data_IF_606419101496
#
_entry.id   IF_606419101496
#
_cell.length_a   1.000
_cell.length_b   1.000
_cell.length_c   1.000
_cell.angle_alpha   90.00
_cell.angle_beta   90.00
_cell.angle_gamma   90.00
#
_symmetry.space_group_name_H-M   'P 1'
#
loop_
_entity.id
_entity.type
_entity.pdbx_description
1 polymer ?
#
# COMPACT_ATOMS: atom_id res chain seq x y z
N UNK A 1 35.06 -50.27 -25.79
CA UNK A 1 34.18 -48.88 -25.92
C UNK A 1 33.63 -48.48 -24.52
N UNK A 2 34.72 -47.87 -23.86
CA UNK A 2 34.71 -47.47 -22.35
C UNK A 2 35.31 -46.37 -22.07
N UNK A 3 35.53 -45.31 -22.65
CA UNK A 3 36.55 -44.43 -22.73
C UNK A 3 35.84 -42.67 -22.65
N UNK A 4 35.02 -42.39 -22.70
CA UNK A 4 34.18 -41.30 -22.89
C UNK A 4 33.67 -40.68 -21.76
N UNK A 5 32.90 -41.02 -20.83
CA UNK A 5 32.27 -40.48 -19.89
C UNK A 5 33.23 -40.19 -18.72
N UNK A 6 34.46 -40.57 -18.57
CA UNK A 6 35.39 -40.06 -17.26
C UNK A 6 36.32 -38.49 -17.64
N UNK A 7 35.95 -38.14 -18.72
CA UNK A 7 36.16 -36.39 -19.09
C UNK A 7 35.10 -35.34 -19.27
N UNK A 8 33.91 -35.87 -19.43
CA UNK A 8 33.14 -34.37 -19.15
C UNK A 8 32.65 -35.37 -17.88
N UNK A 9 32.90 -35.73 -16.75
CA UNK A 9 33.19 -35.28 -14.71
C UNK A 9 34.02 -34.98 -14.84
N UNK A 10 35.24 -34.86 -15.28
CA UNK A 10 36.42 -34.20 -14.95
C UNK A 10 36.34 -32.56 -15.59
N UNK A 11 35.44 -32.54 -16.47
CA UNK A 11 35.62 -31.27 -16.88
C UNK A 11 34.06 -30.17 -16.18
N UNK A 12 33.52 -30.97 -15.51
CA UNK A 12 32.14 -30.51 -14.98
C UNK A 12 32.39 -30.38 -13.51
N UNK A 13 33.88 -31.04 -12.61
CA UNK A 13 33.72 -30.75 -11.64
C UNK A 13 35.17 -29.70 -11.99
N UNK A 14 35.85 -29.27 -12.93
CA UNK A 14 36.59 -27.81 -12.79
C UNK A 14 35.74 -26.60 -12.62
N UNK A 15 34.66 -26.61 -13.64
CA UNK A 15 33.83 -25.82 -13.60
C UNK A 15 33.14 -25.28 -12.35
N UNK A 16 32.85 -26.13 -11.44
CA UNK A 16 31.87 -25.97 -10.04
C UNK A 16 33.14 -25.22 -9.22
N UNK A 17 34.52 -26.07 -9.80
CA UNK A 17 35.70 -25.43 -8.87
C UNK A 17 36.14 -23.94 -8.87
N UNK A 18 36.03 -23.26 -9.93
CA UNK A 18 36.85 -22.25 -10.53
C UNK A 18 35.32 -21.54 -10.55
N UNK A 19 34.37 -21.35 -10.20
CA UNK A 19 33.10 -21.05 -10.13
C UNK A 19 32.42 -20.43 -8.63
N UNK A 20 32.83 -21.34 -7.83
CA UNK A 20 33.20 -21.48 -6.19
C UNK A 20 34.07 -20.66 -5.48
N UNK A 21 35.24 -20.68 -6.50
CA UNK A 21 36.37 -19.93 -6.19
C UNK A 21 36.44 -18.14 -6.58
N UNK A 22 35.92 -17.65 -7.85
CA UNK A 22 35.60 -16.53 -8.32
C UNK A 22 34.42 -15.91 -7.19
N UNK A 23 33.07 -16.74 -7.07
CA UNK A 23 32.27 -16.39 -5.94
C UNK A 23 32.45 -15.83 -4.70
N UNK A 24 33.51 -16.71 -4.26
CA UNK A 24 34.17 -16.04 -2.77
C UNK A 24 35.18 -14.80 -2.86
N UNK A 25 35.55 -14.91 -4.06
CA UNK A 25 37.04 -13.67 -4.37
C UNK A 25 36.15 -12.75 -4.44
N UNK A 26 34.41 -12.51 -5.18
CA UNK A 26 34.31 -11.39 -5.24
C UNK A 26 33.29 -11.24 -3.96
N UNK A 27 32.88 -12.22 -3.28
CA UNK A 27 31.79 -12.19 -1.99
C UNK A 27 33.09 -11.09 -1.03
N UNK A 28 34.40 -11.39 -0.98
CA UNK A 28 35.15 -10.88 0.07
C UNK A 28 35.54 -9.66 -0.29
N UNK A 29 35.57 -9.88 -1.82
CA UNK A 29 36.06 -7.96 -2.18
C UNK A 29 34.79 -6.87 -1.73
N UNK A 30 33.57 -7.27 -1.56
CA UNK A 30 32.80 -6.55 -1.06
C UNK A 30 32.41 -5.75 0.22
N UNK A 31 33.05 -6.73 1.32
CA UNK A 31 34.08 -6.42 2.41
C UNK A 31 34.56 -4.79 2.51
N UNK A 32 34.29 -3.55 1.79
CA UNK A 32 34.66 -2.17 2.32
C UNK A 32 33.67 -1.01 1.89
N UNK A 33 33.11 -1.22 3.39
CA UNK A 33 32.31 0.14 3.59
C UNK A 33 32.70 0.34 5.16
N UNK A 34 33.73 0.57 5.32
CA UNK A 34 34.44 1.29 6.82
C UNK A 34 33.84 2.75 6.96
N UNK A 35 32.46 2.77 7.46
CA UNK A 35 31.79 3.51 8.06
C UNK A 35 32.98 4.19 9.06
N UNK A 36 33.00 5.53 8.80
CA UNK A 36 33.80 6.43 9.72
C UNK A 36 32.74 6.65 10.73
N UNK A 37 32.68 6.78 11.94
CA UNK A 37 32.40 7.30 12.50
C UNK A 37 32.43 8.77 12.32
N UNK A 38 31.51 9.25 11.59
CA UNK A 38 30.65 10.46 11.37
C UNK A 38 30.75 11.11 13.05
N UNK A 39 31.36 12.07 13.21
CA UNK A 39 31.23 12.78 14.75
C UNK A 39 29.89 13.29 14.26
N UNK A 40 28.68 12.86 15.27
CA UNK A 40 27.49 12.98 15.36
C UNK A 40 27.66 14.56 16.19
N UNK A 41 28.11 15.62 15.09
CA UNK A 41 27.91 17.09 15.71
C UNK A 41 25.95 17.01 15.70
N UNK A 42 25.74 16.82 16.36
CA UNK A 42 24.22 17.06 17.41
C UNK A 42 24.61 18.61 16.67
N UNK A 43 24.21 19.06 15.34
CA UNK A 43 23.64 20.37 15.26
C UNK A 43 22.72 20.34 15.78
N UNK A 44 22.67 21.13 17.36
CA UNK A 44 21.72 21.67 17.95
C UNK A 44 20.26 21.96 17.44
N UNK A 45 19.73 20.99 17.05
CA UNK A 45 18.64 21.06 16.61
C UNK A 45 17.43 22.35 17.18
N UNK A 46 17.37 23.40 16.00
CA UNK A 46 17.06 24.66 16.64
C UNK A 46 15.06 24.22 16.75
N UNK A 47 15.01 24.24 18.09
CA UNK A 47 13.76 24.33 18.48
C UNK A 47 12.45 25.18 17.98
N UNK A 48 11.35 24.59 17.09
CA UNK A 48 10.82 25.80 16.24
C UNK A 48 10.00 26.58 17.75
N UNK A 49 9.65 25.61 18.75
CA UNK A 49 9.34 26.83 20.00
C UNK A 49 9.29 25.73 21.28
N UNK A 50 9.28 25.71 22.57
CA UNK A 50 8.87 25.44 24.12
C UNK A 50 7.72 25.54 24.39
N UNK A 51 7.52 24.33 24.60
CA UNK A 51 6.17 24.33 25.67
C UNK A 51 5.82 23.77 26.89
N UNK A 52 4.71 24.28 27.51
CA UNK A 52 4.52 23.12 28.71
C UNK A 52 3.47 22.54 28.39
N UNK A 53 4.06 20.95 28.57
CA UNK A 53 2.52 19.59 28.12
C UNK A 53 1.58 20.27 28.79
N UNK A 54 1.13 20.74 29.97
CA UNK A 54 -0.08 20.99 30.94
C UNK A 54 -0.72 22.72 29.86
N UNK A 55 -0.19 23.10 29.12
CA UNK A 55 -0.82 24.23 28.67
C UNK A 55 -0.19 24.57 27.53
N UNK A 56 -0.27 23.42 26.41
CA UNK A 56 0.41 23.90 25.23
C UNK A 56 0.19 24.99 23.97
N UNK A 57 -1.66 25.85 24.59
CA UNK A 57 -1.01 27.33 23.87
C UNK A 57 -0.37 28.32 24.07
N UNK A 58 0.67 27.89 25.03
CA UNK A 58 1.67 29.17 25.57
C UNK A 58 3.02 28.51 24.73
N UNK A 59 3.74 29.34 23.65
CA UNK A 59 5.26 29.10 22.87
C UNK A 59 5.93 29.92 23.27
N UNK A 60 7.17 29.31 23.68
CA UNK A 60 8.11 29.95 24.01
C UNK A 60 9.32 29.93 23.56
N UNK A 61 10.38 30.81 22.92
CA UNK A 61 11.63 31.10 22.18
C UNK A 61 12.80 30.40 22.84
N UNK A 62 12.63 30.52 23.79
CA UNK A 62 14.02 29.80 24.75
C UNK A 62 13.80 28.46 25.89
N UNK A 63 14.64 27.56 25.90
CA UNK A 63 14.93 26.81 26.95
C UNK A 63 14.59 27.72 28.54
N UNK A 64 13.65 26.80 29.04
CA UNK A 64 13.56 27.86 30.47
C UNK A 64 12.91 26.92 31.60
N UNK A 65 12.56 27.84 32.62
CA UNK A 65 11.39 27.15 33.74
C UNK A 65 10.06 27.86 32.93
N UNK A 66 9.16 27.07 32.99
CA UNK A 66 7.69 27.88 32.82
C UNK A 66 7.35 28.42 33.67
N UNK A 67 6.75 30.07 33.28
CA UNK A 67 6.69 31.35 34.68
C UNK A 67 5.53 30.78 34.82
N UNK A 68 4.60 29.99 34.48
CA UNK A 68 3.64 29.32 34.99
C UNK A 68 3.41 28.51 36.20
N UNK A 69 4.16 27.34 35.63
CA UNK A 69 4.59 26.58 36.86
C UNK A 69 5.90 25.88 37.12
N UNK A 70 6.88 26.69 36.89
CA UNK A 70 8.23 26.41 37.60
C UNK A 70 9.05 25.38 36.91
N UNK A 71 8.35 24.49 35.82
CA UNK A 71 8.58 23.06 35.01
C UNK A 71 9.84 23.79 33.96
N UNK A 72 10.01 22.55 33.54
CA UNK A 72 11.04 22.70 32.19
C UNK A 72 10.56 22.17 30.93
N UNK A 73 10.41 23.66 30.73
CA UNK A 73 9.82 23.43 29.19
C UNK A 73 10.08 22.41 27.95
N UNK A 74 9.48 22.06 27.10
CA UNK A 74 10.12 20.74 26.25
C UNK A 74 9.70 21.68 25.03
N UNK A 75 11.11 20.79 24.44
CA UNK A 75 11.39 21.39 23.06
C UNK A 75 10.59 20.95 21.94
N UNK A 76 9.58 21.86 21.20
CA UNK A 76 9.43 21.16 19.84
C UNK A 76 10.24 21.27 18.47
N UNK A 77 10.16 20.21 17.56
CA UNK A 77 11.11 20.49 16.52
C UNK A 77 10.53 20.76 15.35
N UNK A 78 10.54 21.94 14.61
CA UNK A 78 10.13 21.84 13.07
C UNK A 78 9.97 20.62 11.95
N UNK A 79 11.17 19.48 12.15
CA UNK A 79 11.05 18.62 11.70
C UNK A 79 10.33 17.34 12.20
N UNK A 80 9.39 17.28 12.47
CA UNK A 80 7.97 16.74 12.88
C UNK A 80 6.74 16.78 12.43
N UNK A 81 7.53 17.54 11.52
CA UNK A 81 6.26 16.79 10.00
C UNK A 81 6.22 16.11 10.16
N UNK A 82 4.59 15.15 10.22
CA UNK A 82 4.25 13.88 10.17
C UNK A 82 4.67 13.39 8.52
N UNK A 83 6.00 12.29 8.88
CA UNK A 83 6.17 11.42 7.59
C UNK A 83 5.22 10.98 6.80
N UNK A 84 4.87 11.50 5.46
CA UNK A 84 4.18 10.90 4.85
C UNK A 84 3.99 9.38 3.98
N UNK A 85 5.00 8.94 4.83
CA UNK A 85 5.26 7.13 4.65
C UNK A 85 5.63 6.48 5.86
N UNK A 86 4.82 5.49 5.96
CA UNK A 86 5.44 4.36 6.54
C UNK A 86 6.15 3.35 6.27
N UNK A 87 7.02 3.41 7.17
CA UNK A 87 8.24 2.23 7.31
C UNK A 87 7.89 1.06 7.38
N UNK A 88 8.24 -0.74 6.74
CA UNK A 88 7.19 -1.85 7.77
C UNK A 88 8.76 -2.19 7.58
N UNK A 89 9.19 -3.18 8.71
CA UNK A 89 10.60 -4.13 8.49
C UNK A 89 10.09 -5.62 7.27
N UNK A 90 10.63 -5.89 6.35
CA UNK A 90 10.97 -6.77 5.56
C UNK A 90 10.56 -8.26 5.72
N UNK A 91 10.91 -8.96 7.06
CA UNK A 91 9.97 -10.37 7.67
C UNK A 91 8.80 -9.97 7.92
N UNK A 92 8.25 -8.61 8.62
CA UNK A 92 6.81 -8.43 8.86
C UNK A 92 6.00 -8.05 7.61
N UNK A 93 6.58 -7.64 6.38
CA UNK A 93 5.94 -8.09 5.14
C UNK A 93 5.57 -9.03 4.74
N UNK A 94 6.65 -10.12 4.99
CA UNK A 94 6.87 -11.77 4.00
C UNK A 94 5.82 -12.46 4.70
N UNK A 95 6.13 -12.04 5.74
CA UNK A 95 5.30 -13.08 7.15
C UNK A 95 3.61 -12.79 6.90
N UNK A 96 3.38 -11.68 6.93
CA UNK A 96 1.62 -11.15 6.41
C UNK A 96 1.56 -11.54 5.19
N UNK A 97 2.16 -11.73 4.28
CA UNK A 97 1.86 -12.14 2.45
C UNK A 97 1.47 -11.02 2.05
N UNK A 98 2.21 -10.20 2.60
CA UNK A 98 1.42 -8.15 1.72
C UNK A 98 1.50 -8.75 0.42
N UNK A 99 0.51 -8.65 -0.53
CA UNK A 99 0.25 -8.18 -1.94
C UNK A 99 -0.50 -7.01 -2.60
N UNK A 100 0.27 -6.87 -3.21
CA UNK A 100 0.07 -5.51 -4.19
C UNK A 100 -0.31 -5.66 -5.45
N UNK A 101 -1.19 -4.60 -6.14
CA UNK A 101 -1.51 -4.73 -7.44
C UNK A 101 -1.20 -3.31 -8.38
N UNK A 102 -0.97 -3.11 -9.12
CA UNK A 102 -0.79 -1.52 -10.54
C UNK A 102 -2.36 -1.39 -10.18
N UNK A 103 -2.65 0.01 -10.17
CA UNK A 103 -3.87 0.61 -10.41
C UNK A 103 -3.87 0.76 -11.67
N UNK A 104 -4.97 0.39 -12.24
CA UNK A 104 -5.51 0.67 -13.69
C UNK A 104 -6.85 1.47 -13.69
N UNK A 105 -6.55 2.15 -14.64
CA UNK A 105 -8.01 3.14 -14.99
C UNK A 105 -8.49 2.10 -16.33
N UNK A 106 -10.14 2.31 -15.90
CA UNK A 106 -10.81 1.15 -17.11
C UNK A 106 -12.18 1.52 -16.45
N UNK A 107 -13.73 1.31 -17.48
CA UNK A 107 -14.45 1.62 -17.39
C UNK A 107 -15.16 0.20 -16.33
N UNK A 108 -16.07 0.63 -15.12
CA UNK A 108 -16.43 -0.37 -14.44
C UNK A 108 -17.95 -0.80 -15.05
N UNK A 109 -18.09 -1.79 -15.62
CA UNK A 109 -20.00 -2.62 -15.95
C UNK A 109 -20.40 -2.48 -14.32
N UNK A 110 -21.57 -1.88 -14.51
CA UNK A 110 -22.73 -2.01 -13.47
C UNK A 110 -23.86 -2.64 -14.05
N UNK A 111 -24.42 -4.21 -13.16
CA UNK A 111 -25.47 -4.28 -13.91
C UNK A 111 -26.80 -3.99 -12.94
N UNK A 112 -27.95 -3.94 -12.87
CA UNK A 112 -28.54 -4.14 -12.07
C UNK A 112 -29.63 -5.05 -12.42
N UNK A 113 -30.05 -5.70 -11.41
CA UNK A 113 -31.25 -7.12 -11.69
C UNK A 113 -32.39 -6.57 -11.29
N UNK A 114 -33.27 -6.71 -12.35
CA UNK A 114 -35.21 -6.17 -11.81
C UNK A 114 -35.87 -7.34 -12.07
N UNK A 115 -36.73 -7.89 -11.71
CA UNK A 115 -38.16 -8.36 -12.01
C UNK A 115 -38.65 -7.85 -12.74
N UNK A 116 -39.31 -8.42 -13.52
CA UNK A 116 -40.85 -7.90 -14.17
C UNK A 116 -41.68 -8.87 -14.76
N UNK A 117 -43.14 -8.61 -14.84
CA UNK A 117 -43.92 -9.37 -15.26
C UNK A 117 -44.49 -9.03 -16.58
N UNK A 118 -44.48 -10.05 -17.92
CA UNK A 118 -45.33 -9.98 -18.55
C UNK A 118 -46.62 -9.47 -18.64
N UNK A 119 -46.97 -8.76 -19.08
CA UNK A 119 -48.62 -8.27 -19.80
C UNK A 119 -48.76 -8.14 -20.79
N UNK A 120 -50.52 -7.91 -21.28
CA UNK A 120 -50.96 -7.57 -22.50
C UNK A 120 -50.43 -6.57 -23.05
N UNK A 121 -50.26 -6.57 -24.41
CA UNK A 121 -49.95 -4.73 -24.98
C UNK A 121 -51.54 -4.08 -24.88
N UNK A 122 -51.23 -2.83 -23.76
CA UNK A 122 -52.39 -2.15 -23.35
C UNK A 122 -53.08 -1.36 -24.61
N UNK A 123 -52.60 -1.61 -25.46
CA UNK A 123 -52.61 -0.35 -26.79
C UNK A 123 -53.72 -1.36 -27.98
N UNK A 124 -53.63 -2.49 -27.41
CA UNK A 124 -54.11 -3.79 -28.43
C UNK A 124 -55.35 -4.13 -27.63
N UNK A 125 -55.28 -3.78 -26.29
CA UNK A 125 -56.70 -4.13 -25.56
C UNK A 125 -57.72 -2.71 -25.66
N UNK A 126 -59.16 -3.53 -26.14
CA UNK A 126 -60.28 -2.89 -27.06
C UNK A 126 -61.56 -3.29 -26.01
N UNK A 127 -61.77 -2.22 -25.35
CA UNK A 127 -63.08 -2.82 -24.54
C UNK A 127 -63.85 -2.34 -25.47
N UNK A 128 -65.08 -3.21 -26.09
CA UNK A 128 -66.39 -2.90 -26.04
C UNK A 128 -67.58 -2.79 -25.62
N UNK A 129 -68.19 -1.90 -25.96
CA UNK A 129 -69.50 -1.19 -25.34
C UNK A 129 -70.25 -0.97 -25.84
N UNK A 130 -71.48 -1.61 -25.55
CA UNK A 130 -72.97 -1.25 -25.66
C UNK A 130 -73.20 0.50 -26.07
N UNK A 131 -73.77 1.15 -27.21
CA UNK A 131 -73.92 1.89 -27.20
C UNK A 131 -75.59 3.02 -26.45
N UNK A 132 -76.36 2.06 -26.44
CA UNK A 132 -77.69 2.33 -25.99
C UNK A 132 -78.20 0.61 -25.72
N UNK A 133 -79.02 1.04 -24.13
CA UNK A 133 -79.83 -0.28 -23.83
C UNK A 133 -80.60 -0.97 -24.82
N UNK A 134 -80.47 -2.40 -25.06
CA UNK A 134 -81.12 -3.51 -25.97
C UNK A 134 -80.70 -4.52 -24.74
N UNK A 135 -81.51 -5.93 -25.37
CA UNK A 135 -81.29 -6.91 -25.43
C UNK A 135 -80.73 -8.15 -26.00
N UNK A 136 -79.67 -8.96 -25.75
CA UNK A 136 -78.94 -10.18 -26.33
C UNK A 136 -79.37 -11.00 -27.17
N UNK A 137 -79.75 -11.43 -28.54
CA UNK A 137 -79.82 -12.34 -29.45
C UNK A 137 -79.43 -13.15 -29.29
N UNK A 138 -77.90 -13.14 -29.86
CA UNK A 138 -76.97 -14.46 -30.07
C UNK A 138 -75.69 -13.66 -29.32
N UNK A 139 -75.12 -14.67 -29.54
CA UNK A 139 -73.47 -14.69 -29.12
C UNK A 139 -72.90 -16.04 -29.73
N UNK A 140 -71.34 -15.12 -30.51
CA UNK A 140 -70.55 -16.60 -30.71
C UNK A 140 -69.38 -16.94 -30.65
#
# INVERSE_FOLDING_TARGET
>A
MKGSYVMGTLSAACLVGVGALLGFWLGTASESTAVEPGTTTTQARNALYWYDPMKPDQHFDKPGRSPFMDMALVPKYADEQASTSLGLAAGTVQSLGVRTVRVQRGALPSSIDAAGTLGYSQRELATVQARADAYVDKVY
#
